data_IF_852371294532
#
_entry.id   IF_852371294532
#
_cell.length_a   1.000
_cell.length_b   1.000
_cell.length_c   1.000
_cell.angle_alpha   90.00
_cell.angle_beta   90.00
_cell.angle_gamma   90.00
#
_symmetry.space_group_name_H-M   'P 1'
#
loop_
_entity.id
_entity.type
_entity.pdbx_description
1 polymer ?
#
# COMPACT_ATOMS: atom_id res chain seq x y z
N UNK A 1 -29.76 4.05 -18.36
CA UNK A 1 -28.37 3.35 -18.89
C UNK A 1 -28.57 1.82 -17.87
N UNK A 2 -28.04 0.03 -18.72
CA UNK A 2 -28.43 -0.56 -17.44
C UNK A 2 -26.49 -0.80 -17.21
N UNK A 3 -26.48 -0.59 -16.21
CA UNK A 3 -25.06 -0.29 -15.53
C UNK A 3 -24.88 -2.02 -15.16
N UNK A 4 -23.51 -2.21 -16.88
CA UNK A 4 -23.65 -3.51 -16.64
C UNK A 4 -22.80 -4.41 -15.77
N UNK A 5 -23.20 -5.26 -14.76
CA UNK A 5 -22.48 -6.10 -13.89
C UNK A 5 -21.50 -6.22 -13.78
N UNK A 6 -20.74 -5.72 -12.61
CA UNK A 6 -18.78 -5.63 -13.24
C UNK A 6 -18.23 -7.17 -13.22
N UNK A 7 -18.03 -7.48 -14.38
CA UNK A 7 -17.37 -8.66 -14.05
C UNK A 7 -16.36 -8.92 -13.94
N UNK A 8 -15.57 -8.77 -12.66
CA UNK A 8 -14.41 -8.75 -11.75
C UNK A 8 -13.35 -9.87 -12.59
N UNK A 9 -13.99 -10.92 -12.58
CA UNK A 9 -13.42 -12.19 -12.84
C UNK A 9 -12.54 -12.29 -14.41
N UNK A 10 -13.09 -11.86 -15.43
CA UNK A 10 -12.99 -11.29 -16.98
C UNK A 10 -12.01 -10.47 -17.04
N UNK A 11 -12.40 -9.16 -16.29
CA UNK A 11 -11.00 -8.30 -16.13
C UNK A 11 -9.76 -8.34 -15.54
N UNK A 12 -9.42 -9.63 -14.28
CA UNK A 12 -8.49 -10.17 -13.88
C UNK A 12 -7.85 -10.85 -15.35
N UNK A 13 -8.78 -11.69 -15.75
CA UNK A 13 -8.12 -12.58 -16.31
C UNK A 13 -7.17 -12.29 -17.46
N UNK A 14 -8.29 -10.56 -18.27
CA UNK A 14 -7.31 -9.63 -19.15
C UNK A 14 -6.49 -8.93 -19.26
N UNK A 15 -6.12 -9.00 -17.57
CA UNK A 15 -4.91 -7.71 -16.93
C UNK A 15 -3.96 -8.83 -16.74
N UNK A 16 -4.33 -10.47 -16.32
CA UNK A 16 -2.97 -11.65 -16.11
C UNK A 16 -2.57 -11.94 -17.68
N UNK A 17 -3.12 -11.93 -18.50
CA UNK A 17 -3.27 -12.29 -20.01
C UNK A 17 -1.92 -11.66 -20.84
N UNK A 18 -1.47 -10.28 -20.17
CA UNK A 18 0.09 -9.57 -21.13
C UNK A 18 0.82 -10.70 -20.35
N UNK A 19 1.14 -11.56 -19.20
CA UNK A 19 1.94 -12.15 -18.85
C UNK A 19 2.69 -12.71 -19.94
N UNK A 20 4.25 -12.51 -20.11
CA UNK A 20 4.85 -13.25 -21.34
C UNK A 20 4.94 -12.64 -22.10
N UNK A 21 3.55 -11.31 -22.74
CA UNK A 21 4.44 -9.98 -23.61
C UNK A 21 5.37 -9.59 -23.35
N UNK A 22 5.35 -8.64 -24.25
CA UNK A 22 6.56 -7.93 -24.32
C UNK A 22 6.21 -6.35 -23.55
N UNK A 23 7.17 -6.45 -22.28
CA UNK A 23 6.98 -5.06 -21.28
C UNK A 23 6.12 -3.79 -21.66
N UNK A 24 5.27 -3.17 -21.69
CA UNK A 24 4.42 -2.21 -22.27
C UNK A 24 3.48 -2.29 -22.99
N UNK A 25 2.80 -4.20 -22.86
CA UNK A 25 1.95 -4.05 -23.83
C UNK A 25 0.22 -4.01 -22.78
N UNK A 26 -0.30 -3.24 -23.55
CA UNK A 26 -1.59 -2.17 -23.01
C UNK A 26 -2.61 -3.51 -23.29
N UNK A 27 -3.46 -2.90 -21.63
CA UNK A 27 -4.43 -4.43 -21.30
C UNK A 27 -5.64 -2.94 -22.07
N UNK A 28 -6.92 -3.73 -22.70
CA UNK A 28 -8.00 -3.02 -22.93
C UNK A 28 -8.56 -3.05 -22.15
N UNK A 29 -9.44 -2.03 -21.32
CA UNK A 29 -10.54 -1.84 -20.56
C UNK A 29 -11.38 -0.85 -20.53
N UNK A 30 -12.67 -0.88 -20.38
CA UNK A 30 -13.68 -0.05 -20.54
C UNK A 30 -13.41 1.17 -19.56
N UNK A 31 -14.10 2.27 -19.96
CA UNK A 31 -14.39 3.44 -19.11
C UNK A 31 -15.05 2.58 -18.06
N UNK A 32 -15.66 1.95 -18.34
CA UNK A 32 -17.65 1.86 -17.36
C UNK A 32 -16.75 0.57 -16.32
N UNK A 33 -16.09 -0.39 -17.05
CA UNK A 33 -15.42 -1.37 -16.27
C UNK A 33 -14.33 -1.26 -14.66
N UNK A 34 -13.37 0.20 -15.67
CA UNK A 34 -12.17 1.52 -14.93
C UNK A 34 -13.18 2.30 -13.55
N UNK A 35 -14.54 2.51 -14.27
CA UNK A 35 -15.26 3.41 -13.03
C UNK A 35 -15.65 2.38 -12.26
N UNK A 36 -16.49 1.17 -12.35
CA UNK A 36 -16.96 -0.05 -11.62
C UNK A 36 -15.99 -0.40 -10.36
N UNK A 37 -15.01 -0.76 -11.15
CA UNK A 37 -13.42 -1.24 -9.71
C UNK A 37 -13.77 -0.03 -8.98
N UNK A 38 -13.76 1.36 -9.36
CA UNK A 38 -13.36 2.34 -8.30
C UNK A 38 -14.55 2.40 -7.33
N UNK A 39 -15.83 2.19 -8.11
CA UNK A 39 -16.76 2.51 -7.02
C UNK A 39 -16.83 1.40 -6.25
N UNK A 40 -16.17 0.02 -6.61
CA UNK A 40 -16.81 -1.02 -5.51
C UNK A 40 -16.09 -1.32 -4.36
N UNK A 41 -14.43 -0.94 -5.15
CA UNK A 41 -13.44 -0.79 -4.32
C UNK A 41 -13.68 0.79 -3.52
N UNK A 42 -14.20 1.42 -3.48
CA UNK A 42 -14.34 2.31 -2.62
C UNK A 42 -15.30 2.30 -1.41
N UNK A 43 -16.37 1.45 -1.72
CA UNK A 43 -17.51 0.79 -1.22
C UNK A 43 -16.98 0.23 -0.19
N UNK A 44 -15.69 -0.96 -0.19
CA UNK A 44 -15.11 -1.91 0.64
C UNK A 44 -14.13 -0.96 1.45
N UNK A 45 -13.50 -0.21 0.95
CA UNK A 45 -12.27 0.46 1.90
C UNK A 45 -13.09 1.37 2.69
N UNK A 46 -14.51 2.09 2.43
CA UNK A 46 -15.26 2.56 3.64
C UNK A 46 -15.89 1.89 4.88
N UNK A 47 -16.15 0.44 4.30
CA UNK A 47 -16.67 -0.75 5.12
C UNK A 47 -15.84 -1.23 6.26
N UNK A 48 -14.37 -1.07 5.63
CA UNK A 48 -13.41 -1.56 6.25
C UNK A 48 -12.86 -0.46 7.11
N UNK A 49 -12.43 -0.43 8.50
CA UNK A 49 -11.53 0.45 8.76
C UNK A 49 -10.19 1.45 8.51
N UNK A 50 -9.87 2.17 8.69
CA UNK A 50 -8.90 3.34 8.11
C UNK A 50 -7.46 2.79 8.50
N UNK A 51 -7.48 2.64 9.83
CA UNK A 51 -6.65 1.72 10.67
C UNK A 51 -6.57 -0.08 10.46
N UNK A 52 -6.13 -0.57 9.63
CA UNK A 52 -6.49 -1.86 9.24
C UNK A 52 -5.45 -2.66 10.28
N UNK A 53 -6.25 -3.85 11.11
CA UNK A 53 -6.16 -5.02 12.33
C UNK A 53 -6.34 -6.39 11.27
N UNK A 54 -4.90 -6.96 11.03
CA UNK A 54 -4.53 -7.45 10.44
C UNK A 54 -4.06 -8.62 11.32
N UNK A 55 -3.71 -10.13 10.55
CA UNK A 55 -3.01 -10.90 10.59
C UNK A 55 -2.21 -11.82 9.47
N UNK A 56 -0.99 -12.69 10.70
CA UNK A 56 0.04 -13.61 9.48
C UNK A 56 -0.87 -14.94 8.94
N UNK A 57 -0.23 -15.28 8.13
CA UNK A 57 0.57 -15.09 6.77
C UNK A 57 0.38 -14.02 6.42
N UNK A 58 0.87 -12.60 5.82
CA UNK A 58 0.69 -12.06 4.50
C UNK A 58 1.85 -11.53 3.72
N UNK A 59 2.38 -11.06 2.81
CA UNK A 59 2.92 -10.56 2.43
C UNK A 59 3.28 -8.52 2.13
N UNK A 60 4.22 -8.33 2.22
CA UNK A 60 4.41 -6.64 2.22
C UNK A 60 4.60 -5.75 1.37
N UNK A 61 4.03 -5.28 0.75
CA UNK A 61 4.92 -4.83 -0.56
C UNK A 61 5.10 -2.87 -0.48
N UNK A 62 5.96 -2.44 -0.85
CA UNK A 62 6.57 -0.91 -1.25
C UNK A 62 5.81 -0.69 -2.34
N UNK A 63 6.03 0.54 -2.99
CA UNK A 63 6.06 1.01 -4.26
C UNK A 63 5.81 0.60 -5.28
N UNK A 64 5.01 0.57 -5.86
CA UNK A 64 4.50 0.36 -7.28
C UNK A 64 5.42 0.86 -8.20
N UNK A 65 3.98 2.31 -8.54
CA UNK A 65 4.83 3.70 -9.29
C UNK A 65 4.32 3.05 -10.58
N UNK A 66 3.26 2.33 -11.40
CA UNK A 66 2.92 2.04 -12.82
C UNK A 66 3.87 1.14 -13.33
N UNK A 67 5.02 0.72 -12.70
CA UNK A 67 5.54 -0.83 -13.18
C UNK A 67 4.83 -2.00 -13.07
N UNK A 68 4.22 -1.91 -14.00
CA UNK A 68 2.99 -2.86 -14.43
C UNK A 68 3.59 -4.89 -14.34
N UNK A 69 4.54 -4.56 -15.16
CA UNK A 69 5.24 -5.89 -15.20
C UNK A 69 6.12 -6.46 -14.20
N UNK A 70 6.94 -5.32 -13.67
CA UNK A 70 7.54 -5.99 -12.25
C UNK A 70 6.42 -6.31 -11.30
N UNK A 71 4.94 -5.73 -10.89
CA UNK A 71 4.11 -6.01 -10.16
C UNK A 71 3.57 -7.34 -10.63
N UNK A 72 3.53 -7.51 -11.78
CA UNK A 72 3.14 -9.38 -12.09
C UNK A 72 3.95 -10.24 -11.56
N UNK A 73 5.29 -10.07 -12.29
CA UNK A 73 6.37 -10.81 -11.62
C UNK A 73 6.47 -11.04 -9.76
N UNK A 74 6.42 -9.92 -9.13
CA UNK A 74 5.74 -10.33 -7.51
C UNK A 74 4.97 -10.55 -7.33
N UNK A 75 3.75 -10.82 -8.16
CA UNK A 75 2.95 -12.24 -7.32
C UNK A 75 3.37 -13.23 -8.09
N UNK A 76 4.20 -13.35 -9.01
CA UNK A 76 4.71 -14.98 -9.89
C UNK A 76 5.81 -15.25 -8.90
N UNK A 77 6.47 -14.65 -8.24
CA UNK A 77 7.21 -14.89 -7.08
C UNK A 77 6.68 -14.80 -5.30
N UNK A 78 5.72 -14.38 -5.19
CA UNK A 78 4.90 -14.21 -3.85
C UNK A 78 3.73 -15.11 -4.23
N UNK A 79 3.10 -15.93 -5.02
CA UNK A 79 1.74 -16.55 -5.14
C UNK A 79 0.80 -15.73 -5.77
N UNK A 80 -0.24 -15.80 -6.67
CA UNK A 80 -1.01 -15.21 -7.05
C UNK A 80 -2.31 -15.15 -6.34
N UNK A 81 -2.95 -13.87 -5.51
CA UNK A 81 -4.16 -13.92 -4.44
C UNK A 81 -5.46 -15.20 -5.17
N UNK A 82 -5.68 -15.85 -4.54
CA UNK A 82 -5.64 -15.72 -3.03
C UNK A 82 -4.59 -16.76 -2.50
N UNK A 83 -3.70 -17.66 -3.18
CA UNK A 83 -2.49 -18.20 -2.75
C UNK A 83 -1.22 -17.50 -1.28
N UNK A 84 -1.85 -16.39 -1.55
CA UNK A 84 -1.17 -15.37 -0.61
C UNK A 84 -1.85 -14.15 0.28
N UNK A 85 -1.97 -13.81 0.91
CA UNK A 85 -2.44 -12.80 1.42
C UNK A 85 -1.46 -11.15 1.51
N UNK A 86 -1.91 -10.19 0.96
CA UNK A 86 -1.07 -9.15 0.65
C UNK A 86 -1.64 -8.14 1.37
N UNK A 87 -1.07 -6.99 1.84
CA UNK A 87 -0.45 -5.53 2.34
C UNK A 87 0.26 -4.52 1.25
N UNK A 88 -0.29 -4.07 0.43
CA UNK A 88 0.55 -3.11 -0.48
C UNK A 88 0.60 -1.70 0.33
N UNK A 89 1.75 -0.84 0.34
CA UNK A 89 2.13 0.23 1.08
C UNK A 89 1.88 1.81 0.80
N UNK A 90 0.64 1.47 -0.68
CA UNK A 90 0.82 2.85 -1.25
C UNK A 90 1.77 3.08 -2.73
N UNK A 91 1.65 4.09 -3.01
CA UNK A 91 2.18 4.70 -4.59
C UNK A 91 2.15 3.61 -5.31
N UNK A 92 0.77 3.55 -5.74
CA UNK A 92 0.61 2.63 -6.75
C UNK A 92 0.99 3.35 -8.30
N UNK A 93 0.30 4.44 -8.66
CA UNK A 93 0.21 5.18 -9.53
C UNK A 93 1.29 6.17 -9.85
N UNK A 94 1.48 6.98 -10.67
CA UNK A 94 2.97 8.36 -11.33
C UNK A 94 3.61 7.14 -11.91
N UNK A 95 4.57 8.07 -12.19
CA UNK A 95 6.17 8.01 -12.68
C UNK A 95 6.82 6.72 -13.61
N UNK A 96 5.85 5.85 -14.04
CA UNK A 96 5.91 4.14 -14.78
C UNK A 96 4.95 5.17 -15.89
N UNK A 97 4.94 3.78 -16.45
CA UNK A 97 4.25 4.02 -17.76
C UNK A 97 3.07 3.34 -18.11
N UNK A 98 2.29 2.48 -16.99
CA UNK A 98 1.10 1.01 -16.64
C UNK A 98 0.37 1.49 -15.19
N UNK A 99 0.43 2.87 -15.04
CA UNK A 99 -0.43 3.02 -13.28
C UNK A 99 -1.69 2.62 -13.61
N UNK A 100 -2.64 3.09 -14.69
CA UNK A 100 -4.06 2.17 -14.99
C UNK A 100 -3.99 0.76 -15.06
N UNK A 101 -3.06 -0.21 -15.54
CA UNK A 101 -3.34 -1.49 -15.64
C UNK A 101 -2.91 -1.66 -13.73
N UNK A 102 -1.29 -1.40 -13.02
CA UNK A 102 -1.05 -1.43 -11.77
C UNK A 102 -2.30 -1.05 -10.85
N UNK A 103 -2.63 -0.21 -10.92
CA UNK A 103 -4.55 0.16 -10.18
C UNK A 103 -5.40 -0.54 -10.55
N UNK A 104 -5.78 -0.73 -11.37
CA UNK A 104 -6.96 -1.52 -12.01
C UNK A 104 -6.36 -3.01 -11.42
N UNK A 105 -5.60 -3.62 -11.34
CA UNK A 105 -5.29 -4.75 -10.93
C UNK A 105 -5.51 -4.84 -9.66
N UNK A 106 -4.90 -4.07 -9.12
CA UNK A 106 -4.69 -3.90 -7.66
C UNK A 106 -6.62 -3.63 -6.97
N UNK A 107 -7.52 -3.24 -7.74
CA UNK A 107 -8.85 -2.89 -7.03
C UNK A 107 -9.07 -4.19 -7.41
N UNK A 108 -9.25 -5.16 -8.13
CA UNK A 108 -9.58 -5.89 -8.97
C UNK A 108 -9.68 -6.97 -7.87
N UNK A 109 -8.25 -7.33 -7.54
CA UNK A 109 -7.98 -8.19 -6.11
C UNK A 109 -8.60 -7.60 -5.25
N UNK A 110 -8.76 -6.16 -4.72
CA UNK A 110 -9.30 -6.00 -3.25
C UNK A 110 -10.78 -6.16 -3.68
N UNK A 111 -11.20 -5.96 -4.89
CA UNK A 111 -12.85 -6.37 -4.73
C UNK A 111 -12.91 -7.88 -5.05
N UNK A 112 -12.31 -8.72 -5.25
CA UNK A 112 -12.39 -10.31 -5.63
C UNK A 112 -11.77 -11.01 -3.86
N UNK A 113 -11.04 -10.50 -3.32
CA UNK A 113 -10.47 -10.93 -2.00
C UNK A 113 -10.28 -9.68 -1.03
N UNK A 114 -11.51 -9.30 -0.40
CA UNK A 114 -11.72 -8.26 0.47
C UNK A 114 -10.92 -8.25 1.82
N UNK A 115 -10.78 -9.64 2.28
CA UNK A 115 -10.35 -10.07 3.91
C UNK A 115 -9.13 -10.40 3.62
N UNK A 116 -8.20 -10.75 2.19
CA UNK A 116 -6.94 -11.19 1.97
C UNK A 116 -5.97 -10.37 1.04
N UNK A 117 -6.46 -9.36 0.64
CA UNK A 117 -5.82 -8.45 0.08
C UNK A 117 -6.26 -7.07 0.48
N UNK A 118 -5.40 -6.34 0.81
CA UNK A 118 -4.95 -5.13 1.21
C UNK A 118 -4.05 -4.04 0.79
N UNK A 119 -4.85 -2.46 1.17
CA UNK A 119 -4.05 -1.20 -0.15
C UNK A 119 -4.07 -0.44 0.84
N UNK A 120 -3.12 0.18 1.38
CA UNK A 120 -2.66 1.21 2.17
C UNK A 120 -2.71 2.61 1.01
N UNK A 121 -3.02 4.04 1.50
CA UNK A 121 -2.91 5.28 0.96
C UNK A 121 -1.39 5.60 1.04
N UNK A 122 -0.58 5.53 -0.09
CA UNK A 122 0.84 6.45 -0.23
C UNK A 122 0.45 7.83 -0.69
N UNK A 123 1.39 8.70 -0.52
CA UNK A 123 1.50 10.08 -0.67
C UNK A 123 1.00 10.80 -2.60
N UNK A 124 1.32 9.70 -3.46
CA UNK A 124 1.05 9.78 -4.81
C UNK A 124 -0.90 9.04 -4.86
N UNK A 125 -1.27 8.39 -3.88
CA UNK A 125 -2.59 8.35 -4.09
C UNK A 125 -3.19 9.98 -3.63
N UNK A 126 -3.08 11.12 -4.04
CA UNK A 126 -3.32 11.85 -3.94
C UNK A 126 -3.47 13.07 -5.16
N UNK A 127 -4.33 13.65 -5.07
CA UNK A 127 -4.78 15.06 -6.64
C UNK A 127 -3.82 15.68 -6.84
N UNK A 128 -3.49 16.31 -5.99
CA UNK A 128 -2.31 16.82 -6.29
C UNK A 128 -0.97 16.53 -6.60
N UNK A 129 -0.85 15.64 -5.88
CA UNK A 129 0.54 14.67 -6.39
C UNK A 129 0.94 13.98 -8.03
N UNK A 130 -0.87 13.50 -8.06
CA UNK A 130 -0.61 12.55 -9.38
C UNK A 130 -1.45 13.62 -10.37
N UNK A 131 -1.76 14.68 -10.01
CA UNK A 131 -2.23 15.66 -10.90
C UNK A 131 -0.85 15.93 -11.99
N UNK A 132 0.05 16.16 -11.41
CA UNK A 132 1.85 16.00 -12.11
C UNK A 132 2.60 15.44 -12.29
N UNK A 133 2.54 13.66 -11.82
CA UNK A 133 3.32 13.35 -12.07
C UNK A 133 3.04 12.43 -12.41
N UNK A 134 2.23 11.93 -13.61
CA UNK A 134 1.79 11.33 -14.52
C UNK A 134 0.59 10.63 -14.79
N UNK A 135 -0.03 10.36 -13.58
CA UNK A 135 -1.28 9.37 -13.42
C UNK A 135 -2.48 9.99 -14.40
N UNK A 136 -2.76 11.43 -13.92
CA UNK A 136 -3.39 12.50 -14.22
C UNK A 136 -3.35 12.10 -15.79
N UNK A 137 -2.24 12.59 -17.01
CA UNK A 137 -1.83 12.84 -17.80
C UNK A 137 -2.43 11.27 -18.99
N UNK A 138 -1.67 10.11 -17.71
CA UNK A 138 -2.17 8.96 -18.78
C UNK A 138 -3.73 8.94 -18.69
N UNK A 139 -4.37 8.69 -17.84
CA UNK A 139 -5.92 9.26 -17.61
C UNK A 139 -6.63 9.93 -18.86
N UNK A 140 -6.47 10.86 -18.55
CA UNK A 140 -6.39 11.98 -19.71
C UNK A 140 -6.39 11.70 -21.66
N UNK A 141 -5.16 10.74 -21.63
CA UNK A 141 -4.87 10.11 -23.10
C UNK A 141 -5.74 8.83 -22.98
N UNK A 142 -5.86 8.21 -22.06
CA UNK A 142 -6.19 6.95 -22.54
C UNK A 142 -7.97 6.63 -22.25
N UNK A 143 -8.38 7.82 -21.30
CA UNK A 143 -10.00 7.59 -21.06
C UNK A 143 -10.20 9.30 -21.64
N UNK A 144 -10.26 9.56 -20.02
CA UNK A 144 -10.91 11.43 -19.72
C UNK A 144 -10.59 11.87 -18.83
N UNK A 145 -10.58 12.80 -18.42
CA UNK A 145 -10.43 14.02 -16.79
C UNK A 145 -11.18 13.37 -16.16
N UNK A 146 -12.72 12.70 -16.24
CA UNK A 146 -13.74 12.55 -15.56
C UNK A 146 -13.27 11.19 -14.63
N UNK A 147 -12.58 10.68 -15.50
CA UNK A 147 -12.23 9.03 -14.40
C UNK A 147 -10.94 9.45 -13.63
N UNK A 148 -10.28 10.31 -13.86
CA UNK A 148 -9.08 10.32 -12.76
C UNK A 148 -9.61 10.93 -11.78
N UNK A 149 -10.57 12.11 -11.74
CA UNK A 149 -11.63 12.21 -10.96
C UNK A 149 -12.48 10.95 -9.92
N UNK A 150 -12.81 9.71 -10.68
CA UNK A 150 -13.60 8.70 -10.09
C UNK A 150 -11.99 8.04 -9.48
N UNK A 151 -10.90 8.31 -9.63
CA UNK A 151 -9.77 7.64 -8.79
C UNK A 151 -9.41 8.30 -7.34
N UNK A 152 -9.32 9.68 -7.71
CA UNK A 152 -9.45 11.13 -6.43
C UNK A 152 -10.25 10.27 -5.87
N UNK A 153 -11.65 10.38 -5.77
CA UNK A 153 -12.79 10.13 -5.10
C UNK A 153 -12.95 8.20 -4.49
N UNK A 154 -11.79 7.33 -4.89
CA UNK A 154 -11.40 6.19 -4.29
C UNK A 154 -10.17 6.03 -3.65
N UNK A 155 -9.57 6.81 -4.06
CA UNK A 155 -8.05 7.05 -2.75
C UNK A 155 -8.69 7.56 -1.50
N UNK A 156 -9.34 8.72 -2.25
CA UNK A 156 -9.44 9.78 -0.50
C UNK A 156 -10.33 8.67 0.10
N UNK A 157 -10.72 7.44 0.05
CA UNK A 157 -11.24 6.14 0.71
C UNK A 157 -10.11 5.52 1.64
N UNK A 158 -9.03 5.01 0.86
CA UNK A 158 -8.25 4.13 0.98
C UNK A 158 -7.71 4.82 2.72
N UNK A 159 -7.19 3.19 3.54
CA UNK A 159 -6.90 3.09 4.40
C UNK A 159 -4.98 3.58 4.89
N UNK A 160 -5.35 3.95 5.75
CA UNK A 160 -3.89 5.11 6.42
C UNK A 160 -2.77 3.87 6.57
N UNK A 161 -3.17 3.40 7.57
CA UNK A 161 -2.49 2.28 8.24
C UNK A 161 -2.80 1.11 7.98
N UNK A 162 -1.44 0.22 8.97
CA UNK A 162 -2.00 -1.21 9.55
C UNK A 162 -1.48 -1.39 10.77
N UNK A 163 -1.97 -2.19 11.50
CA UNK A 163 -1.46 -3.24 12.63
C UNK A 163 -1.83 -4.88 12.42
N UNK A 164 -0.32 -5.62 11.91
CA UNK A 164 -0.10 -6.75 11.81
C UNK A 164 -0.17 -7.68 12.87
N UNK A 165 -0.23 -8.52 13.23
CA UNK A 165 -0.51 -9.29 14.52
C UNK A 165 -0.14 -8.22 16.21
N UNK A 166 -0.67 -7.68 15.76
CA UNK A 166 -0.67 -6.68 17.26
C UNK A 166 0.74 -6.01 17.46
N UNK A 167 1.51 -5.99 16.30
CA UNK A 167 3.13 -6.25 16.85
C UNK A 167 3.87 -5.06 15.37
N UNK A 168 3.50 -5.14 14.16
CA UNK A 168 3.92 -4.26 13.43
C UNK A 168 3.09 -3.20 12.89
N UNK A 169 3.47 -1.86 13.04
CA UNK A 169 2.85 -0.78 12.66
C UNK A 169 3.36 -0.54 10.79
N UNK A 170 2.05 -0.45 9.67
CA UNK A 170 2.60 -0.24 8.80
C UNK A 170 2.00 0.86 8.30
N UNK A 171 2.55 1.87 7.19
CA UNK A 171 2.23 3.20 6.87
C UNK A 171 2.74 3.15 5.87
N UNK A 172 2.46 4.54 4.60
CA UNK A 172 3.70 4.21 3.29
C UNK A 172 4.52 5.37 3.87
N UNK A 173 4.21 6.33 4.39
CA UNK A 173 5.52 7.49 4.81
C UNK A 173 6.01 6.98 6.38
N UNK A 174 5.49 7.36 7.69
CA UNK A 174 6.33 6.97 8.60
C UNK A 174 5.68 7.84 10.16
N UNK A 175 6.49 8.04 10.88
CA UNK A 175 5.55 8.52 12.29
C UNK A 175 5.08 9.98 12.28
N UNK A 176 4.21 10.22 13.16
CA UNK A 176 4.15 12.22 13.32
C UNK A 176 4.39 12.26 14.68
N UNK A 177 4.86 13.27 15.14
CA UNK A 177 5.06 14.26 16.35
C UNK A 177 3.85 14.35 16.59
N UNK A 178 2.42 14.47 15.96
CA UNK A 178 1.14 14.45 16.74
C UNK A 178 0.43 13.45 16.83
N UNK A 179 1.38 11.82 16.73
CA UNK A 179 0.24 10.62 16.79
C UNK A 179 0.96 10.31 18.12
N UNK A 180 -0.14 10.59 19.14
CA UNK A 180 0.15 9.79 20.61
C UNK A 180 -0.58 8.72 20.58
N UNK A 181 -1.52 8.53 19.98
CA UNK A 181 -2.63 7.40 20.28
C UNK A 181 -3.25 6.81 18.96
N UNK A 182 -3.07 5.65 18.59
CA UNK A 182 -3.91 4.72 17.08
C UNK A 182 -5.61 5.43 17.33
N UNK A 183 -5.83 5.92 18.08
CA UNK A 183 -7.50 6.57 18.47
C UNK A 183 -7.47 8.12 17.42
N UNK A 184 -6.21 8.67 16.87
CA UNK A 184 -5.96 9.42 16.12
C UNK A 184 -5.80 9.73 14.54
N UNK A 185 -5.43 8.02 14.63
CA UNK A 185 -5.81 7.59 13.35
C UNK A 185 -6.74 7.06 13.18
N UNK A 186 -7.68 6.24 13.74
CA UNK A 186 -9.28 5.82 13.86
C UNK A 186 -10.38 6.63 13.63
N UNK A 187 -10.22 8.18 14.15
CA UNK A 187 -10.76 9.05 14.10
C UNK A 187 -10.82 10.14 12.73
N UNK A 188 -9.64 9.59 11.70
CA UNK A 188 -9.67 10.51 10.57
C UNK A 188 -10.75 9.85 9.75
N UNK A 189 -11.80 11.16 9.68
CA UNK A 189 -12.76 10.48 8.45
C UNK A 189 -12.63 10.05 6.97
N UNK A 190 -13.11 9.36 6.31
CA UNK A 190 -13.38 9.03 4.77
C UNK A 190 -14.32 9.33 4.36
N UNK A 191 -14.73 10.30 3.42
CA UNK A 191 -13.52 10.16 1.89
C UNK A 191 -12.50 11.61 2.25
N UNK A 192 -11.67 11.85 2.47
CA UNK A 192 -10.55 13.01 2.94
C UNK A 192 -9.70 13.18 1.85
N UNK A 193 -9.05 14.62 1.52
CA UNK A 193 -7.40 14.40 0.56
C UNK A 193 -6.80 14.82 2.04
N UNK A 194 -5.71 14.24 1.60
CA UNK A 194 -3.85 14.32 2.13
C UNK A 194 -3.80 16.00 2.00
N UNK A 195 -3.74 16.43 3.97
CA UNK A 195 -3.57 18.06 4.20
C UNK A 195 -2.22 18.41 4.02
N UNK A 196 -1.57 19.46 3.73
CA UNK A 196 -0.25 20.00 3.70
C UNK A 196 0.41 19.78 4.94
N UNK A 197 0.38 19.60 6.07
CA UNK A 197 0.56 19.86 7.25
C UNK A 197 -0.49 18.47 8.60
N UNK A 198 0.57 18.46 8.99
CA UNK A 198 -0.20 17.20 10.06
C UNK A 198 -0.39 15.47 10.05
N UNK A 199 -0.64 15.06 10.82
CA UNK A 199 -0.93 13.82 11.08
C UNK A 199 -0.81 12.93 9.90
N UNK A 200 -1.98 13.06 8.90
CA UNK A 200 -2.48 12.71 7.81
C UNK A 200 -1.42 12.98 6.99
N UNK A 201 -1.03 13.77 6.69
CA UNK A 201 0.56 13.86 6.02
C UNK A 201 1.78 13.46 6.32
N UNK A 202 1.82 13.35 7.34
CA UNK A 202 3.21 12.97 8.14
C UNK A 202 2.78 11.31 8.02
N UNK A 203 1.86 10.81 8.12
CA UNK A 203 1.89 9.03 8.07
C UNK A 203 2.13 8.97 6.25
N UNK A 204 1.88 9.50 5.55
CA UNK A 204 2.30 9.42 4.28
C UNK A 204 3.43 9.99 3.61
N UNK A 205 4.21 10.96 4.09
CA UNK A 205 5.19 11.69 3.59
C UNK A 205 6.80 11.78 4.78
N UNK A 206 6.39 11.69 5.64
CA UNK A 206 7.49 11.53 6.65
C UNK A 206 8.42 10.09 6.48
N UNK A 207 9.91 10.52 6.78
CA UNK A 207 10.95 9.80 6.84
C UNK A 207 11.90 9.25 7.72
N UNK A 208 12.28 7.95 7.45
CA UNK A 208 13.74 8.08 9.01
C UNK A 208 14.99 9.06 8.15
N UNK A 209 15.65 9.29 9.59
CA UNK A 209 16.78 9.78 9.40
C UNK A 209 17.66 9.07 10.62
N UNK A 210 19.47 9.08 10.64
CA UNK A 210 19.99 8.61 11.34
C UNK A 210 20.69 9.46 12.21
N UNK A 211 20.85 10.48 11.22
CA UNK A 211 21.70 11.85 11.61
C UNK A 211 20.66 12.88 12.57
N UNK A 212 19.80 12.35 12.61
CA UNK A 212 19.10 13.34 13.67
C UNK A 212 18.41 12.45 14.83
N UNK A 213 18.44 13.47 15.81
CA UNK A 213 17.55 13.00 17.29
C UNK A 213 16.63 13.93 17.80
N UNK A 214 15.60 12.73 17.58
CA UNK A 214 13.69 13.45 17.75
C UNK A 214 13.47 13.68 16.49
N UNK A 215 12.79 14.88 15.74
CA UNK A 215 12.25 15.07 15.02
C UNK A 215 13.09 16.45 14.19
N UNK A 216 13.39 16.09 12.89
CA UNK A 216 14.06 17.27 12.08
C UNK A 216 12.91 17.60 10.98
N UNK A 217 14.09 18.52 10.06
CA UNK A 217 13.25 19.11 8.53
C UNK A 217 13.33 18.13 7.82
N UNK A 218 12.34 17.81 6.64
CA UNK A 218 12.50 16.73 5.73
C UNK A 218 13.22 17.47 4.63
N UNK A 219 13.66 17.27 3.58
CA UNK A 219 14.58 17.72 2.11
C UNK A 219 13.40 17.67 1.67
N UNK A 220 12.41 17.13 1.18
CA UNK A 220 11.12 16.75 0.92
C UNK A 220 10.36 18.29 0.60
N UNK A 221 10.59 18.90 1.53
CA UNK A 221 9.88 20.23 1.81
C UNK A 221 8.68 20.23 2.45
N UNK A 222 8.63 18.92 3.13
CA UNK A 222 6.96 18.67 3.62
C UNK A 222 7.07 17.74 4.79
N UNK A 223 6.05 17.72 5.92
CA UNK A 223 6.14 16.40 6.59
C UNK A 223 8.10 16.81 7.84
N UNK A 224 8.13 15.90 8.17
CA UNK A 224 9.21 16.04 8.93
C UNK A 224 10.49 14.61 8.73
N UNK A 225 11.34 14.77 9.13
CA UNK A 225 12.82 13.52 9.26
C UNK A 225 12.26 13.11 10.92
N UNK A 226 12.71 11.53 10.90
CA UNK A 226 12.57 11.35 12.66
C UNK A 226 13.87 10.34 12.81
N UNK A 227 14.56 10.61 13.60
CA UNK A 227 15.89 9.50 14.66
C UNK A 227 14.71 8.66 14.86
N UNK A 228 15.87 7.55 15.36
CA UNK A 228 16.01 6.24 16.04
C UNK A 228 15.34 6.17 17.17
N UNK A 229 15.35 7.49 18.46
CA UNK A 229 14.81 7.37 19.49
C UNK A 229 13.50 7.55 19.30
N UNK A 230 13.15 8.35 18.09
CA UNK A 230 11.25 8.66 17.91
C UNK A 230 10.96 7.35 18.29
N UNK A 231 11.64 6.13 16.76
CA UNK A 231 11.22 4.77 16.57
C UNK A 231 11.01 4.01 17.71
N UNK A 232 12.00 4.40 18.69
CA UNK A 232 12.12 3.48 19.80
C UNK A 232 11.19 4.01 21.11
N UNK A 233 10.80 4.93 21.16
CA UNK A 233 9.49 5.72 21.86
C UNK A 233 8.21 5.32 21.66
N UNK A 234 8.49 5.07 20.19
CA UNK A 234 6.84 4.86 19.78
C UNK A 234 6.29 3.39 19.42
N UNK A 235 7.59 2.17 19.51
CA UNK A 235 7.26 1.22 19.97
C UNK A 235 6.96 0.64 21.14
N UNK A 236 7.97 1.24 21.89
CA UNK A 236 7.77 1.06 23.33
C UNK A 236 6.57 1.34 24.15
N UNK A 237 5.57 2.54 23.89
CA UNK A 237 4.49 3.08 24.37
C UNK A 237 3.13 2.39 23.76
N UNK A 238 3.71 1.69 22.07
CA UNK A 238 2.33 1.12 21.61
C UNK A 238 3.00 -0.09 21.77
N UNK A 239 3.33 -1.16 22.31
CA UNK A 239 3.97 -2.40 22.60
C UNK A 239 4.41 -3.18 21.18
N UNK A 240 4.93 -2.22 20.19
CA UNK A 240 4.66 -3.13 18.79
C UNK A 240 6.43 -3.57 18.64
N UNK A 241 6.94 -3.90 18.15
CA UNK A 241 8.23 -4.30 17.76
C UNK A 241 8.61 -3.91 16.12
N UNK A 242 7.77 -3.37 15.08
CA UNK A 242 8.44 -3.01 14.11
C UNK A 242 7.59 -2.04 13.89
N UNK A 243 8.16 -1.41 13.00
CA UNK A 243 7.59 -0.12 11.95
C UNK A 243 8.07 -0.50 10.39
N UNK A 244 7.55 -1.37 9.34
CA UNK A 244 6.87 -1.53 8.06
C UNK A 244 6.78 0.07 7.39
N UNK A 245 7.45 0.14 6.54
CA UNK A 245 7.00 1.50 5.63
C UNK A 245 7.61 1.17 4.15
N UNK A 246 7.29 2.49 2.99
CA UNK A 246 7.77 2.18 1.77
C UNK A 246 8.48 3.75 1.77
N UNK A 247 7.95 4.54 0.49
CA UNK A 247 8.28 5.46 0.27
C UNK A 247 9.66 6.25 0.05
N UNK A 248 10.58 5.41 0.01
CA UNK A 248 12.49 5.76 0.06
C UNK A 248 12.84 4.67 -0.64
N UNK A 249 12.94 5.30 -1.82
CA UNK A 249 14.25 4.05 -2.69
C UNK A 249 16.05 3.63 -1.66
N UNK A 250 15.68 2.56 -1.41
CA UNK A 250 17.13 2.07 -1.06
C UNK A 250 18.36 2.32 -1.95
N UNK A 251 19.03 2.71 -1.78
CA UNK A 251 20.22 3.04 -2.64
C UNK A 251 21.31 1.45 -2.79
N UNK A 252 21.74 1.06 -3.61
CA UNK A 252 22.64 -0.48 -3.99
C UNK A 252 23.53 -0.65 -2.51
N UNK A 253 23.98 1.12 -2.67
CA UNK A 253 24.95 0.95 -1.31
C UNK A 253 24.55 0.62 0.39
N UNK A 254 23.14 0.92 0.71
CA UNK A 254 22.24 0.36 1.73
C UNK A 254 21.78 -0.52 1.75
N UNK A 255 21.78 -1.54 0.52
CA UNK A 255 21.05 -3.03 0.08
C UNK A 255 21.85 -4.14 0.63
N UNK A 256 23.26 -3.83 -0.02
CA UNK A 256 24.35 -4.75 0.52
C UNK A 256 24.44 -4.15 2.23
N UNK A 257 24.94 -3.38 2.85
CA UNK A 257 25.07 -2.91 4.41
C UNK A 257 23.75 -3.36 5.34
N UNK A 258 22.98 -3.69 5.06
CA UNK A 258 21.77 -3.53 5.70
C UNK A 258 20.85 -4.74 5.62
N UNK A 259 20.99 -5.28 4.45
CA UNK A 259 20.70 -7.18 3.91
C UNK A 259 21.48 -7.57 3.48
N UNK A 260 22.35 -8.38 4.19
CA UNK A 260 23.23 -9.62 3.93
C UNK A 260 22.15 -10.56 4.43
N UNK A 261 20.99 -11.09 2.83
CA UNK A 261 20.55 -12.23 3.02
C UNK A 261 22.04 -13.34 2.86
N UNK A 262 22.18 -13.72 3.70
CA UNK A 262 23.11 -14.91 4.10
C UNK A 262 22.67 -16.05 2.96
N UNK A 263 23.55 -16.72 2.18
CA UNK A 263 23.59 -16.99 1.16
C UNK A 263 22.51 -18.32 1.16
N UNK A 264 21.60 -19.11 0.56
CA UNK A 264 20.99 -20.41 1.08
C UNK A 264 21.79 -20.95 1.24
N UNK A 265 21.73 -21.86 2.64
CA UNK A 265 22.21 -23.38 2.93
C UNK A 265 20.90 -23.43 3.81
N UNK A 266 20.12 -24.24 3.04
CA UNK A 266 18.70 -25.33 3.13
C UNK A 266 18.84 -25.18 5.00
N UNK A 267 17.47 -24.67 4.91
CA UNK A 267 16.69 -24.24 6.50
C UNK A 267 16.18 -23.33 6.75
N UNK A 268 14.67 -23.52 5.61
CA UNK A 268 13.21 -22.23 5.50
C UNK A 268 13.31 -22.44 7.05
N UNK A 269 13.13 -21.22 7.76
CA UNK A 269 12.42 -20.17 8.98
C UNK A 269 10.71 -20.89 8.85
N UNK A 270 10.64 -22.02 9.64
CA UNK A 270 9.03 -22.58 9.94
C UNK A 270 8.40 -21.94 11.14
N UNK A 271 7.52 -21.57 10.91
CA UNK A 271 6.41 -21.16 11.89
C UNK A 271 6.38 -22.03 12.64
N UNK A 272 6.67 -21.78 14.42
CA UNK A 272 6.88 -22.99 15.59
C UNK A 272 5.40 -23.54 15.23
N UNK A 273 5.04 -25.10 15.16
CA UNK A 273 4.17 -26.03 15.59
C UNK A 273 3.23 -24.95 16.67
N UNK A 274 1.95 -25.12 16.62
CA UNK A 274 1.59 -24.92 18.25
C UNK A 274 1.11 -25.69 19.02
N UNK A 275 2.01 -25.90 20.17
CA UNK A 275 1.23 -26.83 20.94
C UNK A 275 0.11 -26.92 21.54
N UNK A 276 -0.43 -28.15 20.92
CA UNK A 276 -1.72 -28.47 22.06
C UNK A 276 -1.38 -28.90 23.06
N UNK A 277 -1.89 -28.44 24.24
CA UNK A 277 -2.40 -28.90 24.99
C UNK A 277 -2.16 -27.91 26.61
N UNK A 278 -3.71 -27.85 27.26
CA UNK A 278 -2.51 -26.48 28.89
C UNK A 278 -2.53 -28.15 29.50
N UNK A 279 -1.64 -27.65 30.14
CA UNK A 279 -1.33 -28.12 31.58
C UNK A 279 -2.52 -28.63 32.63
N UNK A 280 -2.61 -30.13 33.50
CA UNK A 280 -3.79 -29.92 33.75
C UNK A 280 -2.86 -30.03 35.00
N UNK A 281 -4.27 -29.01 36.08
CA UNK A 281 -3.82 -28.49 37.41
C UNK A 281 -4.20 -29.53 37.88
N UNK A 282 -2.61 -30.10 39.21
CA UNK A 282 -2.99 -31.01 40.18
C UNK A 282 -3.62 -29.96 41.25
#
# INVERSE_FOLDING_TARGET
MADGELNVDSLITRLLEVRGCRPGKIVQMTEAEVRGLCIKSREIFLSQPILLELEAPLKICGDIHGQYTDLLRLFEYGGFPPEANYLFLGDYVDRGKQSLETICLLLAYKIKYPENFFLLRGNHECASINRIYGFYDECKRRFNIKLWKTFTDCFNCLPIAAIVDEKIFCCHGGLSPDLQSMEQIRRIMRPTDVPDTGLLCDLLWSDPDKDVQGWGENDRGVSFTFGADVVSKFLNRHDLDLICRAHQILKPSEKKAKYQYGGLNSGRPVTPPRTANPPKKR
#
